data_IF_944009381068
#
_entry.id   IF_944009381068
#
_cell.length_a   1.000
_cell.length_b   1.000
_cell.length_c   1.000
_cell.angle_alpha   90.00
_cell.angle_beta   90.00
_cell.angle_gamma   90.00
#
_symmetry.space_group_name_H-M   'P 1'
#
loop_
_entity.id
_entity.type
_entity.pdbx_description
1 polymer ?
#
# COMPACT_ATOMS: atom_id res chain seq x y z
N UNK A 1 3.55 -3.67 4.28
CA UNK A 1 2.75 -3.18 3.37
C UNK A 1 3.24 -1.43 3.32
N UNK A 2 5.08 -1.02 3.66
CA UNK A 2 4.78 0.03 4.61
C UNK A 2 6.35 0.66 3.37
N UNK A 3 5.75 2.06 3.48
CA UNK A 3 6.48 2.86 2.04
C UNK A 3 7.93 3.25 2.30
N UNK A 4 8.74 3.87 1.83
CA UNK A 4 10.24 4.52 2.44
C UNK A 4 11.00 3.47 3.33
N UNK A 5 10.19 2.20 3.38
CA UNK A 5 11.26 0.42 4.06
C UNK A 5 12.86 0.69 3.22
N UNK A 6 12.62 0.27 1.94
CA UNK A 6 14.11 0.73 1.78
C UNK A 6 15.00 1.81 2.04
N UNK A 7 14.65 2.81 1.85
CA UNK A 7 15.99 4.12 2.66
C UNK A 7 16.06 3.50 3.84
N UNK A 8 15.39 2.78 4.49
CA UNK A 8 15.26 2.52 5.71
C UNK A 8 16.29 1.83 6.23
N UNK A 9 16.01 0.58 4.92
CA UNK A 9 17.31 -0.93 5.42
C UNK A 9 18.24 -0.22 4.95
N UNK A 10 18.40 0.70 3.53
CA UNK A 10 19.96 1.24 2.93
C UNK A 10 20.70 1.96 4.52
N UNK A 11 19.94 2.43 4.98
CA UNK A 11 21.13 3.41 5.92
C UNK A 11 21.64 2.31 7.24
N UNK A 12 20.66 1.34 7.37
CA UNK A 12 20.93 0.29 8.49
C UNK A 12 22.07 -0.67 7.72
N UNK A 13 22.26 -1.12 6.97
CA UNK A 13 23.27 -1.78 5.77
C UNK A 13 23.66 -1.08 4.27
N UNK A 14 24.75 0.14 4.71
CA UNK A 14 24.82 0.49 3.50
C UNK A 14 25.94 0.10 2.58
N UNK A 15 26.62 -1.18 2.68
CA UNK A 15 27.29 -1.73 1.96
C UNK A 15 26.59 -2.99 1.11
N UNK A 16 25.13 -2.96 1.64
CA UNK A 16 24.60 -3.65 0.22
C UNK A 16 23.70 -3.01 -0.39
N UNK A 17 23.57 -3.39 -1.81
CA UNK A 17 22.48 -2.70 -2.61
C UNK A 17 20.96 -3.34 -2.04
N UNK A 18 20.65 -2.15 -1.84
CA UNK A 18 18.94 -2.41 -1.37
C UNK A 18 17.75 -1.88 -2.59
N UNK A 19 16.99 -2.95 -3.11
CA UNK A 19 16.11 -2.25 -4.14
C UNK A 19 14.81 -2.38 -3.60
N UNK A 20 13.78 -2.01 -4.13
CA UNK A 20 12.41 -1.28 -3.57
C UNK A 20 11.63 -2.22 -4.63
N UNK A 21 10.19 -2.55 -3.84
CA UNK A 21 9.80 -3.21 -4.69
C UNK A 21 8.03 -3.40 -4.22
N UNK A 22 7.15 -3.80 -4.64
CA UNK A 22 6.10 -4.00 -4.16
C UNK A 22 4.90 -4.84 -5.15
N UNK A 23 3.98 -6.03 -4.49
CA UNK A 23 4.42 -7.33 -5.12
C UNK A 23 1.98 -7.37 -5.03
N UNK A 24 1.68 -7.55 -6.27
CA UNK A 24 0.45 -7.65 -6.22
C UNK A 24 0.21 -9.54 -6.06
N UNK A 25 -0.30 -9.85 -4.73
CA UNK A 25 -0.63 -11.23 -4.72
C UNK A 25 -1.63 -11.14 -3.74
N UNK A 26 -2.77 -12.29 -3.61
CA UNK A 26 -3.67 -12.59 -2.47
C UNK A 26 -3.16 -14.32 -1.91
N UNK A 27 -2.65 -14.25 -1.05
CA UNK A 27 -2.75 -15.48 -0.16
C UNK A 27 -2.01 -15.38 1.34
N UNK A 28 -2.28 -16.26 1.81
CA UNK A 28 -2.08 -16.35 3.20
C UNK A 28 -2.21 -18.02 3.76
N UNK A 29 -1.32 -18.13 4.53
CA UNK A 29 -1.23 -18.79 5.20
C UNK A 29 -2.53 -20.06 5.96
N UNK A 30 -2.93 -20.69 5.21
CA UNK A 30 -3.91 -21.88 5.32
C UNK A 30 -3.90 -22.86 6.63
N UNK A 31 -2.52 -23.30 6.70
CA UNK A 31 -2.01 -24.53 7.73
C UNK A 31 0.03 -24.90 7.65
N UNK A 32 0.13 -25.67 8.29
CA UNK A 32 1.44 -25.58 8.99
C UNK A 32 2.32 -26.04 7.57
N UNK A 33 3.18 -25.16 6.77
CA UNK A 33 4.05 -25.55 5.93
C UNK A 33 2.82 -25.31 4.37
N UNK A 34 1.27 -24.26 4.73
CA UNK A 34 0.90 -24.66 3.58
C UNK A 34 0.48 -23.12 3.15
N UNK A 35 0.76 -22.72 2.21
CA UNK A 35 0.33 -21.25 1.09
C UNK A 35 -0.91 -21.16 0.43
N UNK A 36 -1.94 -21.20 0.92
CA UNK A 36 -2.68 -20.71 -0.30
C UNK A 36 -2.88 -19.46 -0.96
N UNK A 37 -2.59 -19.60 -2.24
CA UNK A 37 -3.03 -18.53 -3.36
C UNK A 37 -4.16 -18.49 -3.87
N UNK A 38 -4.80 -17.24 -3.34
CA UNK A 38 -6.27 -16.78 -4.20
C UNK A 38 -6.27 -16.32 -5.91
N UNK A 39 -6.87 -16.56 -6.32
CA UNK A 39 -6.91 -15.78 -7.97
C UNK A 39 -5.09 -16.08 -8.73
N UNK A 40 -5.45 -15.49 -9.79
CA UNK A 40 -3.84 -15.52 -10.67
C UNK A 40 -2.85 -14.48 -10.61
N UNK A 41 -3.24 -13.68 -9.74
CA UNK A 41 -2.64 -12.44 -9.86
C UNK A 41 -1.35 -12.81 -9.00
N UNK A 42 -0.14 -13.12 -9.71
CA UNK A 42 0.87 -12.91 -8.61
C UNK A 42 2.05 -12.02 -9.93
N UNK A 43 2.57 -10.51 -9.79
CA UNK A 43 2.98 -9.64 -9.75
C UNK A 43 3.48 -9.06 -9.11
N UNK A 44 5.09 -8.76 -9.38
CA UNK A 44 6.36 -7.72 -8.58
C UNK A 44 6.69 -7.24 -9.74
N UNK A 45 6.52 -5.27 -8.71
CA UNK A 45 7.15 -4.24 -9.53
C UNK A 45 8.87 -3.81 -8.74
N UNK A 46 9.40 -3.82 -9.07
CA UNK A 46 10.54 -3.74 -8.77
C UNK A 46 11.64 -2.71 -9.35
N UNK A 47 12.69 -1.84 -8.23
CA UNK A 47 13.27 -1.00 -9.01
C UNK A 47 14.26 -0.35 -7.86
N UNK A 48 15.36 0.01 -8.49
CA UNK A 48 16.43 1.37 -7.53
C UNK A 48 15.70 2.21 -6.99
N UNK A 49 15.72 2.60 -5.53
CA UNK A 49 15.34 4.40 -4.96
C UNK A 49 16.46 4.77 -5.84
N UNK A 50 16.33 6.37 -5.51
CA UNK A 50 16.70 6.99 -6.21
C UNK A 50 18.40 7.37 -5.29
N UNK A 51 19.40 7.68 -6.13
CA UNK A 51 20.44 7.75 -5.47
C UNK A 51 21.33 5.61 -5.78
N UNK A 52 20.66 5.00 -5.60
CA UNK A 52 20.75 3.98 -5.30
C UNK A 52 22.05 3.51 -6.80
N UNK A 53 23.60 3.52 -6.57
CA UNK A 53 23.97 2.82 -7.34
C UNK A 53 24.38 1.35 -7.50
N UNK A 54 23.75 0.80 -8.87
CA UNK A 54 23.58 -0.22 -9.23
C UNK A 54 24.79 -1.03 -10.03
N UNK A 55 25.05 -2.10 -10.28
CA UNK A 55 26.03 -2.83 -11.04
C UNK A 55 25.23 -3.17 -12.07
N UNK A 56 25.87 -2.78 -13.54
CA UNK A 56 25.33 -3.25 -14.53
C UNK A 56 24.72 -4.62 -14.68
N UNK A 57 23.56 -4.54 -15.11
CA UNK A 57 23.07 -6.31 -15.67
C UNK A 57 22.28 -6.96 -14.15
N UNK A 58 22.42 -6.04 -13.09
CA UNK A 58 21.92 -7.23 -11.66
C UNK A 58 20.33 -6.68 -12.11
N UNK A 59 19.96 -5.81 -12.23
CA UNK A 59 18.26 -6.09 -12.48
C UNK A 59 17.64 -6.72 -13.28
N UNK A 60 18.43 -6.24 -14.58
CA UNK A 60 17.97 -7.82 -15.54
C UNK A 60 18.28 -9.26 -15.15
N UNK A 61 19.33 -9.50 -14.30
CA UNK A 61 19.70 -10.82 -13.83
C UNK A 61 18.19 -11.04 -13.32
N UNK A 62 18.25 -10.65 -12.44
CA UNK A 62 16.72 -10.47 -11.13
C UNK A 62 15.42 -10.32 -11.93
N UNK A 63 15.56 -9.71 -12.86
CA UNK A 63 14.33 -10.10 -13.59
C UNK A 63 13.85 -10.97 -14.35
N UNK A 64 15.20 -11.61 -15.12
CA UNK A 64 15.20 -13.27 -15.95
C UNK A 64 14.48 -14.42 -15.04
N UNK A 65 15.71 -14.15 -13.19
CA UNK A 65 15.53 -14.86 -12.42
C UNK A 65 13.76 -15.25 -11.88
N UNK A 66 13.21 -14.43 -12.07
CA UNK A 66 11.59 -14.23 -11.37
C UNK A 66 10.83 -14.73 -12.52
N UNK A 67 11.13 -14.06 -13.47
CA UNK A 67 10.32 -14.67 -15.13
C UNK A 67 10.49 -16.15 -15.02
N UNK A 68 11.77 -16.19 -15.28
CA UNK A 68 11.76 -18.06 -15.23
C UNK A 68 10.93 -19.40 -13.99
N UNK A 69 10.75 -18.29 -12.89
CA UNK A 69 10.12 -19.28 -11.34
C UNK A 69 8.44 -18.58 -11.67
N UNK A 70 8.18 -18.39 -13.23
CA UNK A 70 6.74 -17.80 -13.38
C UNK A 70 6.19 -16.84 -12.72
N UNK A 71 7.16 -16.00 -12.59
CA UNK A 71 6.43 -14.23 -11.24
C UNK A 71 6.34 -13.57 -12.93
N UNK A 72 4.70 -12.51 -12.89
CA UNK A 72 5.16 -11.10 -13.65
C UNK A 72 5.89 -10.19 -12.76
N UNK A 73 6.76 -9.55 -13.43
CA UNK A 73 7.67 -9.16 -12.82
C UNK A 73 7.76 -7.52 -13.81
N UNK A 74 7.72 -6.46 -13.50
CA UNK A 74 8.19 -5.44 -14.00
C UNK A 74 9.14 -4.46 -13.51
N UNK A 75 10.28 -4.06 -14.39
CA UNK A 75 11.47 -3.29 -13.68
C UNK A 75 10.86 -1.78 -13.81
N UNK A 76 10.65 -0.91 -12.73
CA UNK A 76 10.12 0.05 -12.61
C UNK A 76 11.62 1.21 -12.85
N UNK A 77 11.14 1.81 -13.78
CA UNK A 77 11.89 3.34 -13.88
C UNK A 77 11.48 4.41 -12.68
N UNK A 78 10.30 4.52 -11.99
CA UNK A 78 10.73 5.03 -10.65
C UNK A 78 9.49 3.83 -9.48
N UNK A 79 10.97 3.44 -9.05
CA UNK A 79 10.36 2.60 -8.01
C UNK A 79 9.35 3.36 -6.99
N UNK A 80 9.49 4.26 -6.00
CA UNK A 80 9.09 5.29 -5.55
C UNK A 80 7.76 5.55 -5.68
N UNK A 81 7.65 5.94 -6.68
CA UNK A 81 6.26 6.18 -7.43
C UNK A 81 5.33 5.35 -7.39
N UNK A 82 6.18 3.91 -8.01
CA UNK A 82 5.11 2.98 -7.35
C UNK A 82 4.77 2.21 -6.62
N UNK A 83 5.88 2.50 -5.64
CA UNK A 83 5.46 1.80 -4.41
C UNK A 83 4.72 2.60 -3.43
N UNK A 84 4.54 3.92 -3.27
CA UNK A 84 3.69 5.06 -3.14
C UNK A 84 2.15 4.41 -3.70
N UNK A 85 2.03 4.98 -5.06
CA UNK A 85 0.58 4.82 -5.77
C UNK A 85 -0.01 3.47 -4.97
N UNK A 86 0.61 2.04 -5.01
CA UNK A 86 -0.17 1.29 -4.09
C UNK A 86 -0.23 1.05 -2.64
N UNK A 87 0.95 2.15 -1.70
CA UNK A 87 0.60 2.26 -0.43
C UNK A 87 -0.69 3.72 -0.01
N UNK A 88 -0.42 3.89 -0.66
CA UNK A 88 -1.69 5.02 -0.41
C UNK A 88 -3.34 4.58 -0.80
N UNK A 89 -3.23 3.28 -1.69
CA UNK A 89 -4.65 2.81 -1.88
C UNK A 89 -4.80 1.58 -1.00
N UNK A 90 -3.71 1.04 -0.46
CA UNK A 90 -3.61 -0.25 0.64
C UNK A 90 -4.32 0.63 1.88
N UNK A 91 -3.58 2.12 2.04
CA UNK A 91 -4.20 2.75 2.86
C UNK A 91 -5.63 3.35 3.22
N UNK A 92 -5.43 3.74 2.30
CA UNK A 92 -7.17 4.54 1.88
C UNK A 92 -8.44 3.04 2.40
N UNK A 93 -8.27 2.07 1.62
CA UNK A 93 -8.67 0.61 1.84
C UNK A 93 -8.91 0.33 3.66
N UNK A 94 -7.53 0.45 3.64
CA UNK A 94 -7.22 -0.39 4.73
C UNK A 94 -7.99 0.57 5.90
N UNK A 95 -7.90 1.89 6.33
CA UNK A 95 -8.68 2.82 7.05
C UNK A 95 -10.02 3.09 6.85
N UNK A 96 -10.51 3.08 5.32
CA UNK A 96 -12.08 2.48 5.28
C UNK A 96 -12.77 1.05 5.79
N UNK A 97 -12.13 -0.03 5.50
CA UNK A 97 -13.04 -1.13 5.80
C UNK A 97 -12.95 -1.46 7.15
N UNK A 98 -11.66 -0.51 8.04
CA UNK A 98 -11.48 -1.04 9.39
C UNK A 98 -12.61 0.13 10.51
N UNK A 99 -12.45 1.28 9.54
CA UNK A 99 -13.62 2.34 10.44
C UNK A 99 -15.02 1.84 10.37
N UNK A 100 -15.23 1.56 9.26
CA UNK A 100 -17.09 1.19 9.49
C UNK A 100 -17.56 -0.26 9.42
N UNK A 101 -15.85 -1.44 9.52
CA UNK A 101 -15.90 -2.40 10.12
C UNK A 101 -17.28 -3.26 8.62
N UNK A 102 -17.33 -2.84 7.13
CA UNK A 102 -17.76 -3.25 5.80
C UNK A 102 -16.77 -4.01 5.19
N UNK A 103 -17.68 -5.05 4.27
CA UNK A 103 -16.73 -5.41 2.94
C UNK A 103 -16.90 -4.69 1.93
N UNK A 104 -15.82 -4.97 0.85
CA UNK A 104 -15.60 -3.67 0.02
C UNK A 104 -16.93 -3.33 -0.96
N UNK A 105 -17.82 -4.35 -1.05
CA UNK A 105 -19.38 -3.78 -1.07
C UNK A 105 -19.48 -2.86 -0.95
N UNK A 106 -19.80 -2.37 0.38
CA UNK A 106 -20.37 -1.29 0.69
C UNK A 106 -19.60 0.31 0.12
N UNK A 107 -18.27 -0.26 0.03
CA UNK A 107 -17.55 1.07 -0.47
C UNK A 107 -17.49 1.05 -1.94
N UNK A 108 -18.39 0.13 -2.97
CA UNK A 108 -18.42 0.32 -4.04
C UNK A 108 -19.95 1.49 -4.15
N UNK A 109 -20.84 1.54 -3.54
CA UNK A 109 -22.16 1.68 -3.58
C UNK A 109 -21.66 3.45 -2.95
N UNK A 110 -22.61 4.54 -3.33
CA UNK A 110 -22.76 5.98 -3.59
C UNK A 110 -22.92 6.02 -1.56
N UNK A 111 -22.01 6.78 -1.24
CA UNK A 111 -22.58 7.42 0.24
C UNK A 111 -21.30 7.63 1.11
N UNK A 112 -21.63 7.53 2.47
CA UNK A 112 -20.53 7.94 3.22
C UNK A 112 -19.17 7.55 3.11
N UNK A 113 -19.72 5.89 3.32
CA UNK A 113 -18.44 5.10 3.16
C UNK A 113 -17.44 5.36 2.00
N UNK A 114 -18.19 5.19 0.88
CA UNK A 114 -17.53 5.65 -0.31
C UNK A 114 -16.56 7.32 -0.69
N UNK A 115 -17.70 8.18 0.14
CA UNK A 115 -16.90 9.41 0.35
C UNK A 115 -15.70 9.37 1.13
N UNK A 116 -15.82 8.77 2.24
CA UNK A 116 -14.69 8.67 2.88
C UNK A 116 -13.23 7.91 2.66
N UNK A 117 -13.35 6.80 1.53
CA UNK A 117 -12.53 6.50 0.42
C UNK A 117 -11.98 7.41 -0.46
N UNK A 118 -12.85 8.44 -0.63
CA UNK A 118 -12.64 8.88 -1.54
C UNK A 118 -11.48 10.64 -0.77
N UNK A 119 -12.33 10.86 0.26
CA UNK A 119 -11.64 11.93 1.11
C UNK A 119 -10.13 11.50 1.60
N UNK A 120 -9.50 9.75 1.93
CA UNK A 120 -8.35 9.30 2.05
C UNK A 120 -7.89 9.27 0.71
N UNK A 121 -7.98 8.87 -0.53
CA UNK A 121 -7.56 8.96 -1.73
C UNK A 121 -6.89 10.12 -2.01
N UNK A 122 -7.79 11.26 -1.45
CA UNK A 122 -7.55 12.32 -2.36
C UNK A 122 -5.90 12.98 -1.75
N UNK A 123 -6.41 12.91 -0.03
CA UNK A 123 -5.07 13.43 0.81
C UNK A 123 -3.82 12.87 0.44
N UNK A 124 -4.20 11.55 0.96
CA UNK A 124 -2.89 10.64 0.19
C UNK A 124 -2.18 11.16 -1.34
N UNK A 125 -3.14 11.38 -2.37
CA UNK A 125 -2.70 12.15 -3.52
C UNK A 125 -2.07 13.00 -3.64
N UNK A 126 -2.59 14.04 -2.57
CA UNK A 126 -2.02 15.34 -1.86
C UNK A 126 -0.50 15.33 -1.75
N UNK A 127 -0.50 14.32 -0.53
CA UNK A 127 0.71 13.91 -0.27
C UNK A 127 1.82 13.14 -0.95
N UNK A 128 1.16 12.96 -2.31
CA UNK A 128 2.17 12.07 -3.17
C UNK A 128 3.06 12.71 -4.11
N UNK A 129 2.05 13.94 -4.54
CA UNK A 129 2.27 15.47 -5.65
C UNK A 129 3.57 16.48 -4.55
N UNK A 130 2.98 16.24 -3.21
CA UNK A 130 3.91 17.48 -2.35
C UNK A 130 5.56 16.28 -2.98
N UNK A 131 5.41 15.02 -2.54
CA UNK A 131 7.12 14.03 -2.47
C UNK A 131 7.41 13.96 -3.89
N UNK A 132 6.73 14.65 -5.13
CA UNK A 132 7.15 14.49 -6.34
C UNK A 132 6.70 13.29 -6.83
N UNK A 133 5.68 12.66 -6.70
CA UNK A 133 5.28 11.34 -7.26
C UNK A 133 4.47 11.74 -8.58
N UNK A 134 4.59 11.63 -9.54
CA UNK A 134 4.03 11.66 -10.79
C UNK A 134 3.08 10.38 -10.90
N UNK A 135 1.84 10.85 -10.66
CA UNK A 135 0.45 9.66 -11.54
C UNK A 135 0.22 9.39 -12.56
N UNK A 136 0.32 8.19 -13.06
CA UNK A 136 0.02 8.58 -14.63
C UNK A 136 -1.36 8.53 -15.20
N UNK A 137 -2.40 8.55 -13.77
CA UNK A 137 -3.64 9.12 -14.41
C UNK A 137 -4.11 9.64 -13.31
N UNK A 138 -5.35 10.24 -12.76
CA UNK A 138 -6.00 10.86 -11.13
C UNK A 138 -6.01 9.69 -10.64
N UNK A 139 -5.29 9.80 -9.41
CA UNK A 139 -5.26 8.90 -8.23
C UNK A 139 -6.35 8.26 -7.61
N UNK A 140 -7.47 9.21 -7.59
CA UNK A 140 -8.69 8.65 -7.12
C UNK A 140 -9.46 8.44 -8.18
N UNK A 141 -9.77 8.99 -9.20
CA UNK A 141 -10.77 8.19 -10.35
C UNK A 141 -9.68 6.27 -10.16
N UNK A 142 -8.52 6.31 -10.18
CA UNK A 142 -7.90 4.94 -10.41
C UNK A 142 -8.18 4.11 -9.15
N UNK A 143 -7.95 4.65 -8.03
CA UNK A 143 -8.57 4.27 -7.10
C UNK A 143 -10.02 3.38 -6.93
N UNK A 144 -10.53 4.38 -7.09
CA UNK A 144 -12.58 3.71 -7.34
C UNK A 144 -12.35 2.87 -8.19
N UNK A 145 -12.08 3.07 -9.63
CA UNK A 145 -11.32 2.00 -10.51
C UNK A 145 -11.61 0.70 -9.84
N UNK A 146 -10.42 0.71 -8.99
CA UNK A 146 -9.92 -0.69 -8.33
C UNK A 146 -10.89 -1.29 -7.66
N UNK A 147 -11.64 -0.20 -6.56
CA UNK A 147 -11.93 -0.69 -5.78
C UNK A 147 -13.72 -1.62 -5.79
N UNK A 148 -14.27 -0.60 -7.39
CA UNK A 148 -15.22 -1.39 -7.99
C UNK A 148 -15.07 -2.50 -8.99
N UNK A 149 -14.15 -2.61 -8.53
CA UNK A 149 -13.65 -4.52 -9.39
C UNK A 149 -13.06 -5.13 -8.42
N UNK A 150 -13.35 -5.09 -7.04
CA UNK A 150 -12.75 -5.75 -5.80
C UNK A 150 -13.90 -6.80 -5.85
N UNK A 151 -13.86 -7.93 -5.45
CA UNK A 151 -14.75 -9.09 -4.74
C UNK A 151 -15.71 -7.91 -3.50
N UNK A 152 -17.00 -8.16 -4.07
CA UNK A 152 -17.40 -7.36 -3.08
C UNK A 152 -17.93 -7.95 -1.56
N UNK A 153 -17.21 -9.34 -1.12
CA UNK A 153 -17.31 -9.48 -0.19
C UNK A 153 -15.65 -9.71 0.39
N UNK A 154 -14.59 -9.11 -0.19
CA UNK A 154 -13.45 -8.73 0.46
C UNK A 154 -13.44 -7.93 1.47
N UNK A 155 -12.30 -8.37 2.13
CA UNK A 155 -12.49 -7.37 3.55
C UNK A 155 -11.29 -7.42 3.88
N UNK A 156 -10.47 -5.75 4.37
CA UNK A 156 -9.26 -5.42 4.05
C UNK A 156 -8.35 -6.35 5.39
N UNK A 157 -7.33 -6.65 5.04
CA UNK A 157 -6.71 -7.36 6.42
C UNK A 157 -6.27 -6.82 7.56
N UNK A 158 -6.21 -5.46 7.73
CA UNK A 158 -5.85 -4.32 9.05
C UNK A 158 -7.73 -4.83 9.70
N UNK A 159 -8.55 -4.77 8.99
CA UNK A 159 -9.66 -5.06 9.75
C UNK A 159 -9.99 -6.33 10.87
N UNK A 160 -9.42 -7.47 9.76
CA UNK A 160 -9.40 -8.91 10.17
C UNK A 160 -8.57 -9.14 11.32
N UNK A 161 -7.22 -7.95 11.10
CA UNK A 161 -5.80 -8.10 12.03
C UNK A 161 -6.98 -7.41 13.33
N UNK A 162 -7.49 -5.90 13.12
CA UNK A 162 -8.18 -5.42 14.30
C UNK A 162 -9.00 -6.65 15.26
N UNK A 163 -10.39 -6.96 14.29
CA UNK A 163 -10.73 -7.96 14.76
C UNK A 163 -10.74 -9.19 15.47
N UNK A 164 -9.34 -9.23 15.20
CA UNK A 164 -8.60 -10.64 16.34
C UNK A 164 -7.34 -10.07 17.68
N UNK A 165 -7.55 -8.86 17.68
CA UNK A 165 -6.59 -8.48 18.99
C UNK A 165 -5.46 -8.34 18.44
N UNK A 166 -5.18 -8.33 17.63
CA UNK A 166 -3.39 -8.94 16.53
C UNK A 166 -2.37 -7.66 16.47
N UNK A 167 -1.31 -7.65 16.44
CA UNK A 167 -0.37 -6.47 15.53
C UNK A 167 -0.98 -5.91 14.20
N UNK A 168 -1.30 -5.36 14.26
CA UNK A 168 -1.87 -4.65 13.46
C UNK A 168 -1.22 -3.92 12.14
N UNK A 169 -1.32 -3.40 11.35
CA UNK A 169 -0.06 -2.89 10.11
C UNK A 169 -0.75 -1.15 10.04
N UNK A 170 -1.81 -0.80 11.22
CA UNK A 170 -1.88 1.08 11.29
C UNK A 170 -1.07 1.29 11.42
N UNK A 171 -0.05 1.28 11.93
CA UNK A 171 1.42 2.22 12.54
C UNK A 171 2.03 2.56 10.83
N UNK A 172 1.81 1.67 10.31
CA UNK A 172 2.17 1.61 8.64
C UNK A 172 1.27 2.41 7.64
N UNK A 173 0.14 2.18 8.23
CA UNK A 173 -0.98 2.45 6.84
C UNK A 173 -2.08 3.63 6.84
N UNK A 174 -2.03 4.35 8.57
CA UNK A 174 -2.69 5.35 9.17
C UNK A 174 -1.60 6.27 9.63
N UNK A 175 -0.35 5.86 10.55
CA UNK A 175 -0.09 6.89 11.55
C UNK A 175 1.28 7.20 10.60
N UNK A 176 2.01 6.47 9.72
CA UNK A 176 3.23 7.20 9.00
C UNK A 176 2.42 8.01 7.88
N UNK A 177 1.53 7.65 7.32
CA UNK A 177 0.79 8.40 6.42
C UNK A 177 0.63 9.82 7.08
N UNK A 178 0.28 9.72 8.37
CA UNK A 178 -0.25 11.32 8.84
C UNK A 178 0.77 12.03 9.07
N UNK A 179 1.95 10.93 9.92
CA UNK A 179 3.41 11.75 9.95
C UNK A 179 3.71 12.40 8.72
N UNK A 180 3.99 11.50 7.60
CA UNK A 180 4.33 11.99 6.75
C UNK A 180 3.67 13.19 5.49
N UNK A 181 2.36 13.20 5.86
CA UNK A 181 1.44 14.29 5.62
C UNK A 181 1.60 15.39 6.21
N UNK A 182 1.74 15.81 8.29
CA UNK A 182 2.30 16.80 8.69
C UNK A 182 3.85 17.19 8.37
N UNK A 183 4.94 16.29 8.06
CA UNK A 183 5.84 16.65 7.81
C UNK A 183 6.14 17.38 6.65
N UNK A 184 5.26 17.51 5.78
CA UNK A 184 5.00 18.37 4.50
C UNK A 184 3.96 19.40 4.51
N UNK A 185 3.17 19.57 5.28
CA UNK A 185 2.30 20.75 5.84
C UNK A 185 0.87 20.46 5.19
N UNK A 186 1.04 19.58 4.84
CA UNK A 186 -0.47 19.04 4.30
C UNK A 186 -1.36 18.35 5.30
N UNK A 187 -2.40 18.68 5.17
CA UNK A 187 -3.72 18.52 6.29
C UNK A 187 -4.54 17.55 5.44
N UNK A 188 -4.38 16.71 6.69
CA UNK A 188 -4.81 15.14 6.19
C UNK A 188 -6.53 14.63 7.31
N UNK A 189 -7.64 15.61 7.06
CA UNK A 189 -8.60 15.86 8.37
C UNK A 189 -8.79 14.21 8.45
N UNK A 190 -9.45 13.57 6.84
CA UNK A 190 -10.34 12.15 6.85
C UNK A 190 -9.12 11.01 7.37
N UNK A 191 -7.71 11.19 7.19
CA UNK A 191 -6.86 10.26 8.09
C UNK A 191 -6.95 10.15 9.26
N UNK A 192 -6.49 12.04 10.29
CA UNK A 192 -7.08 11.87 11.57
C UNK A 192 -8.04 11.60 12.44
N UNK A 193 -9.59 11.88 11.57
CA UNK A 193 -10.77 11.29 12.07
C UNK A 193 -10.68 9.87 12.07
N UNK A 194 -9.79 8.57 11.88
CA UNK A 194 -10.21 7.62 12.24
C UNK A 194 -9.15 7.38 13.19
N UNK A 195 -7.85 8.13 13.42
CA UNK A 195 -6.56 8.37 14.35
C UNK A 195 -8.12 8.53 15.89
N UNK A 196 -8.54 9.39 15.96
CA UNK A 196 -9.39 9.39 17.39
C UNK A 196 -9.80 8.57 17.42
N UNK A 197 -10.75 7.46 16.36
CA UNK A 197 -11.71 6.60 16.91
C UNK A 197 -10.87 5.29 17.52
N UNK A 198 -9.28 5.36 17.23
CA UNK A 198 -8.47 3.92 17.73
C UNK A 198 -7.80 4.83 18.90
N UNK A 199 -7.70 6.21 19.37
CA UNK A 199 -7.32 6.58 20.92
C UNK A 199 -8.25 6.35 21.92
N UNK A 200 -9.65 6.51 21.19
CA UNK A 200 -10.93 6.23 22.34
C UNK A 200 -11.12 4.69 22.57
N UNK A 201 -10.84 4.21 21.55
CA UNK A 201 -10.71 2.49 21.92
C UNK A 201 -9.71 1.77 22.76
N UNK A 202 -8.35 2.70 23.02
CA UNK A 202 -7.34 2.45 24.16
C UNK A 202 -7.70 2.43 25.96
N UNK A 203 -8.96 2.51 26.27
CA UNK A 203 -9.56 2.72 27.51
C UNK A 203 -10.15 1.60 27.95
#
# INVERSE_FOLDING_TARGET
>A
NVYGTGPRIQKLVPEVTVLDGCIYIVGFVSGTGEITQMGKIFRLVYGAHHGTVVKPGLLEAIQQDLQEAGIKVDLSPDINRDTFIKWSFISAMAVTGAYYDVPMGEVQKPGKIRDTFIGLSTESAALGKKLGVEFPEDPVSYNLKVIDKLDPESTASMQKDLARGHDSEIQGLLFDMIAAAEEQGIDIPTYRMFAEKFKESNH
#
